data_IF_062410980628
#
_entry.id   IF_062410980628
#
_cell.length_a   1.000
_cell.length_b   1.000
_cell.length_c   1.000
_cell.angle_alpha   90.00
_cell.angle_beta   90.00
_cell.angle_gamma   90.00
#
_symmetry.space_group_name_H-M   'P 1'
#
loop_
_entity.id
_entity.type
_entity.pdbx_description
1 polymer ?
#
# COMPACT_ATOMS: atom_id res chain seq x y z
N UNK A 1 -24.72 -12.94 -9.31
CA UNK A 1 -23.91 -13.98 -9.04
C UNK A 1 -23.25 -13.81 -7.50
N UNK A 2 -23.12 -15.15 -7.25
CA UNK A 2 -21.80 -15.53 -6.32
C UNK A 2 -20.31 -15.54 -6.55
N UNK A 3 -19.48 -14.49 -6.01
CA UNK A 3 -17.83 -14.34 -6.23
C UNK A 3 -16.93 -15.40 -4.62
N UNK A 4 -16.67 -16.23 -5.07
CA UNK A 4 -15.86 -16.90 -4.04
C UNK A 4 -14.25 -16.69 -3.67
N UNK A 5 -14.04 -16.15 -3.05
CA UNK A 5 -12.90 -15.56 -2.50
C UNK A 5 -11.35 -16.73 -1.98
N UNK A 6 -10.30 -17.23 -2.27
CA UNK A 6 -9.61 -17.61 -1.87
C UNK A 6 -8.58 -16.86 -1.65
N UNK A 7 -8.11 -17.02 -0.05
CA UNK A 7 -6.80 -15.95 0.50
C UNK A 7 -5.59 -16.38 -0.18
N UNK A 8 -4.79 -15.55 -0.90
CA UNK A 8 -3.46 -16.03 -1.50
C UNK A 8 -2.57 -15.28 -0.97
N UNK A 9 -2.50 -14.93 0.52
CA UNK A 9 -1.53 -14.64 1.63
C UNK A 9 -1.27 -13.22 1.20
N UNK A 10 -0.25 -11.96 2.43
CA UNK A 10 -0.14 -10.77 1.70
C UNK A 10 -1.66 -9.82 1.62
N UNK A 11 -2.57 -10.12 2.28
CA UNK A 11 -3.72 -9.57 1.87
C UNK A 11 -4.32 -9.79 0.64
N UNK A 12 -4.00 -10.53 -0.36
CA UNK A 12 -4.29 -10.55 -1.51
C UNK A 12 -5.47 -11.90 -1.46
N UNK A 13 -6.01 -11.53 -2.35
CA UNK A 13 -7.18 -12.42 -2.63
C UNK A 13 -7.46 -13.45 -4.25
N UNK A 14 -7.71 -14.13 -4.55
CA UNK A 14 -8.26 -14.65 -5.82
C UNK A 14 -9.34 -14.67 -5.78
N UNK A 15 -10.31 -14.48 -7.01
CA UNK A 15 -11.81 -14.21 -7.06
C UNK A 15 -12.33 -14.74 -8.27
N UNK A 16 -13.04 -15.73 -7.56
CA UNK A 16 -13.80 -16.73 -9.21
C UNK A 16 -15.15 -16.76 -9.21
N UNK A 17 -15.72 -17.41 -10.00
CA UNK A 17 -17.05 -17.50 -10.25
C UNK A 17 -17.45 -18.93 -10.82
N UNK A 18 -18.21 -20.03 -9.64
CA UNK A 18 -17.71 -20.74 -10.19
C UNK A 18 -16.21 -21.64 -10.19
N UNK A 19 -16.44 -22.35 -11.86
CA UNK A 19 -14.44 -22.81 -11.54
C UNK A 19 -14.21 -21.61 -12.65
N UNK A 20 -14.69 -20.04 -12.98
CA UNK A 20 -14.41 -19.28 -13.40
C UNK A 20 -13.66 -18.23 -12.79
N UNK A 21 -12.20 -18.28 -12.78
CA UNK A 21 -10.97 -17.03 -12.30
C UNK A 21 -11.73 -15.95 -12.72
N UNK A 22 -11.80 -14.77 -12.16
CA UNK A 22 -11.97 -13.31 -12.29
C UNK A 22 -10.74 -12.89 -12.20
N UNK A 23 -10.46 -12.27 -10.93
CA UNK A 23 -9.21 -11.61 -10.84
C UNK A 23 -8.05 -11.95 -9.18
N UNK A 24 -6.85 -11.73 -9.21
CA UNK A 24 -6.43 -11.51 -7.89
C UNK A 24 -6.36 -9.99 -7.52
N UNK A 25 -6.46 -9.79 -5.89
CA UNK A 25 -6.10 -8.13 -5.88
C UNK A 25 -6.80 -8.48 -4.77
N UNK A 26 -6.32 -7.38 -3.53
CA UNK A 26 -6.39 -6.59 -2.53
C UNK A 26 -7.97 -6.16 -1.66
N UNK A 27 -8.26 -5.47 -3.21
CA UNK A 27 -9.88 -5.63 -3.50
C UNK A 27 -10.98 -6.35 -4.49
N UNK A 28 -10.99 -7.98 -3.84
CA UNK A 28 -11.13 -8.49 -5.12
C UNK A 28 -12.89 -8.35 -5.52
N UNK A 29 -13.75 -8.05 -4.79
CA UNK A 29 -14.45 -7.52 -4.64
C UNK A 29 -14.96 -6.41 -6.21
N UNK A 30 -14.85 -5.43 -5.93
CA UNK A 30 -14.55 -3.86 -6.40
C UNK A 30 -13.92 -4.79 -7.74
N UNK A 31 -12.99 -4.82 -7.62
CA UNK A 31 -12.09 -5.60 -8.86
C UNK A 31 -13.02 -6.62 -9.90
N UNK A 32 -13.45 -7.45 -9.20
CA UNK A 32 -14.13 -8.56 -9.80
C UNK A 32 -15.52 -7.78 -10.50
N UNK A 33 -16.13 -7.16 -9.93
CA UNK A 33 -17.65 -6.02 -10.37
C UNK A 33 -17.36 -5.20 -11.91
N UNK A 34 -15.75 -4.91 -12.34
CA UNK A 34 -15.11 -4.38 -12.89
C UNK A 34 -14.91 -5.43 -14.04
N UNK A 35 -14.95 -6.22 -14.06
CA UNK A 35 -14.25 -7.53 -15.03
C UNK A 35 -16.11 -7.96 -15.61
N UNK A 36 -16.93 -7.54 -14.72
CA UNK A 36 -18.47 -8.10 -15.17
C UNK A 36 -18.67 -7.06 -16.11
N UNK A 37 -18.29 -5.68 -15.58
CA UNK A 37 -18.94 -4.80 -16.49
C UNK A 37 -18.12 -4.62 -18.01
N UNK A 38 -17.00 -4.53 -17.67
CA UNK A 38 -16.14 -5.05 -19.20
C UNK A 38 -16.64 -5.88 -19.59
N UNK A 39 -17.69 -7.28 -19.00
CA UNK A 39 -17.88 -8.37 -20.01
C UNK A 39 -19.53 -7.51 -20.56
N UNK A 40 -20.06 -6.54 -19.97
CA UNK A 40 -21.21 -6.23 -20.55
C UNK A 40 -22.26 -6.94 -19.67
N UNK A 41 -21.79 -7.33 -18.04
CA UNK A 41 -23.37 -7.40 -17.06
C UNK A 41 -24.10 -6.32 -17.03
N UNK A 42 -24.92 -6.47 -16.73
CA UNK A 42 -26.31 -4.98 -16.36
C UNK A 42 -26.19 -4.64 -15.24
N UNK A 43 -25.80 -3.33 -15.03
CA UNK A 43 -24.64 -2.79 -14.15
C UNK A 43 -26.01 -2.69 -12.55
N UNK A 44 -27.16 -3.09 -12.92
CA UNK A 44 -28.34 -3.64 -12.10
C UNK A 44 -28.12 -5.06 -11.30
N UNK A 45 -27.20 -5.67 -11.93
CA UNK A 45 -27.18 -7.19 -11.85
C UNK A 45 -27.08 -7.28 -10.50
N UNK A 46 -27.41 -8.12 -9.12
CA UNK A 46 -27.16 -8.34 -8.02
C UNK A 46 -25.86 -9.08 -8.06
N UNK A 47 -24.89 -8.80 -7.22
CA UNK A 47 -23.61 -9.43 -6.93
C UNK A 47 -23.17 -9.63 -5.06
N UNK A 48 -22.64 -11.07 -4.95
CA UNK A 48 -22.46 -11.52 -3.47
C UNK A 48 -21.09 -12.13 -3.41
N UNK A 49 -20.75 -11.86 -2.67
CA UNK A 49 -19.31 -12.23 -2.32
C UNK A 49 -19.15 -13.14 -0.90
N UNK A 50 -17.96 -14.49 -0.84
CA UNK A 50 -17.99 -15.71 0.25
C UNK A 50 -16.75 -15.80 0.10
N UNK A 51 -16.34 -16.15 1.60
CA UNK A 51 -14.80 -16.37 1.71
C UNK A 51 -15.17 -18.22 0.95
N UNK A 52 -13.81 -19.26 0.31
CA UNK A 52 -14.08 -20.44 0.31
C UNK A 52 -14.21 -21.05 1.81
N UNK A 53 -15.26 -22.09 1.40
CA UNK A 53 -15.68 -22.86 2.01
C UNK A 53 -16.56 -22.47 3.23
N UNK A 54 -17.37 -20.70 2.88
CA UNK A 54 -17.65 -20.12 3.83
C UNK A 54 -19.88 -20.28 2.87
N UNK A 55 -20.60 -20.22 4.13
CA UNK A 55 -21.83 -20.00 3.31
C UNK A 55 -22.25 -18.56 3.48
N UNK A 56 -21.08 -18.20 4.19
CA UNK A 56 -21.51 -16.38 5.21
C UNK A 56 -21.30 -15.62 3.84
N UNK A 57 -22.77 -15.01 3.31
CA UNK A 57 -22.42 -13.62 2.44
C UNK A 57 -21.60 -12.47 3.14
N UNK A 58 -20.28 -12.21 2.68
CA UNK A 58 -19.62 -11.70 3.69
C UNK A 58 -20.35 -9.88 2.89
N UNK A 59 -19.84 -9.23 1.57
CA UNK A 59 -20.67 -8.34 0.86
C UNK A 59 -21.61 -8.58 -0.42
N UNK A 60 -22.37 -7.65 -0.51
CA UNK A 60 -23.50 -7.53 -1.81
C UNK A 60 -23.42 -6.41 -1.68
N UNK A 61 -24.02 -6.26 -2.93
CA UNK A 61 -23.91 -4.71 -4.33
C UNK A 61 -24.72 -5.38 -5.38
N UNK A 62 -24.74 -4.38 -6.23
CA UNK A 62 -24.84 -4.57 -7.94
C UNK A 62 -23.57 -4.43 -8.91
N UNK A 63 -23.30 -4.63 -10.07
CA UNK A 63 -22.46 -4.57 -10.92
C UNK A 63 -21.61 -3.06 -10.97
N UNK A 64 -22.77 -1.90 -11.21
CA UNK A 64 -22.51 -0.74 -11.75
C UNK A 64 -21.98 0.16 -10.15
N UNK A 65 -22.73 0.07 -9.06
CA UNK A 65 -22.53 0.31 -7.75
C UNK A 65 -20.88 -0.05 -7.37
N UNK A 66 -20.94 -1.48 -7.49
CA UNK A 66 -19.32 -2.16 -7.21
C UNK A 66 -18.26 -1.66 -7.78
N UNK A 67 -18.59 -1.41 -9.26
CA UNK A 67 -17.39 -1.24 -10.19
C UNK A 67 -16.94 0.17 -9.75
N UNK A 68 -17.99 1.10 -10.04
CA UNK A 68 -17.43 2.58 -9.50
C UNK A 68 -16.92 2.88 -8.15
N UNK A 69 -16.83 1.72 -7.12
CA UNK A 69 -16.32 1.73 -5.78
C UNK A 69 -14.69 2.01 -5.75
N UNK A 70 -13.99 1.98 -5.42
CA UNK A 70 -12.95 1.38 -4.73
C UNK A 70 -12.32 2.36 -3.47
N UNK A 71 -11.41 0.95 -2.43
CA UNK A 71 -10.94 1.37 -1.45
C UNK A 71 -9.73 1.92 -1.32
N UNK A 72 -10.02 3.04 -0.33
CA UNK A 72 -8.49 3.71 -0.39
C UNK A 72 -8.09 4.00 1.05
N UNK A 73 -7.16 3.18 1.23
CA UNK A 73 -6.32 3.29 2.65
C UNK A 73 -5.14 3.92 2.66
N UNK A 74 -5.30 4.99 3.78
CA UNK A 74 -4.20 5.88 4.07
C UNK A 74 -4.15 5.97 5.45
N UNK A 75 -2.64 5.83 6.00
CA UNK A 75 -2.24 5.70 7.35
C UNK A 75 -3.57 7.00 8.35
N UNK A 76 -3.60 7.82 7.42
CA UNK A 76 -4.68 8.87 8.52
C UNK A 76 -5.72 8.64 8.38
N UNK A 77 -6.04 8.06 7.02
CA UNK A 77 -7.89 8.11 7.07
C UNK A 77 -8.39 7.06 7.49
N UNK A 78 -7.51 5.92 7.48
CA UNK A 78 -8.18 4.14 6.94
C UNK A 78 -8.77 4.06 6.39
N UNK A 79 -9.49 2.56 6.02
CA UNK A 79 -9.85 2.16 4.32
C UNK A 79 -11.51 3.25 4.79
N UNK A 80 -11.59 3.61 3.29
CA UNK A 80 -12.82 4.48 2.45
C UNK A 80 -13.00 3.96 1.25
N UNK A 81 -14.65 3.83 1.22
CA UNK A 81 -14.64 4.03 -0.12
C UNK A 81 -15.12 5.45 -1.09
N UNK A 82 -14.15 5.04 -2.04
CA UNK A 82 -14.21 6.57 -2.58
C UNK A 82 -14.46 5.95 -4.02
N UNK A 83 -15.33 6.99 -5.08
CA UNK A 83 -15.41 6.97 -6.75
C UNK A 83 -13.96 6.35 -7.26
N UNK A 84 -14.59 5.32 -8.10
CA UNK A 84 -13.36 4.63 -8.85
C UNK A 84 -13.31 5.70 -10.17
N UNK A 85 -11.84 5.78 -10.76
CA UNK A 85 -11.90 6.69 -11.96
C UNK A 85 -10.11 6.06 -12.54
N UNK A 86 -10.80 5.82 -13.81
CA UNK A 86 -10.13 4.77 -14.51
C UNK A 86 -8.60 5.99 -14.59
N UNK A 87 -7.31 5.64 -14.84
CA UNK A 87 -6.45 6.59 -15.01
C UNK A 87 -6.72 6.50 -16.51
N UNK A 88 -6.54 7.87 -17.29
CA UNK A 88 -6.43 7.85 -18.57
C UNK A 88 -5.42 7.26 -19.01
N UNK A 89 -5.73 6.61 -20.31
CA UNK A 89 -4.39 5.40 -20.54
C UNK A 89 -3.34 6.54 -21.68
N UNK A 90 -3.50 7.98 -21.94
CA UNK A 90 -2.66 8.66 -22.68
C UNK A 90 -1.83 9.19 -21.56
N UNK A 91 -1.99 9.20 -20.12
CA UNK A 91 -0.72 9.59 -19.93
C UNK A 91 0.47 8.90 -20.14
N UNK A 92 1.60 8.69 -20.15
CA UNK A 92 2.59 8.01 -20.50
C UNK A 92 3.24 7.75 -18.60
N UNK A 93 3.17 6.60 -18.13
CA UNK A 93 3.76 6.62 -17.09
C UNK A 93 5.22 6.98 -17.31
N UNK A 94 5.72 8.34 -16.96
CA UNK A 94 6.32 8.74 -17.17
C UNK A 94 7.43 7.83 -16.10
N UNK A 95 8.45 7.12 -16.10
CA UNK A 95 9.58 7.02 -15.07
C UNK A 95 10.33 8.11 -14.80
N UNK A 96 9.90 8.72 -13.75
CA UNK A 96 10.98 9.77 -13.24
C UNK A 96 11.72 8.95 -12.57
N UNK A 97 12.79 8.76 -13.84
CA UNK A 97 14.28 8.60 -13.25
C UNK A 97 14.70 9.71 -12.30
N UNK A 98 14.78 9.31 -11.01
CA UNK A 98 15.38 10.37 -10.45
C UNK A 98 17.13 10.45 -10.86
N UNK A 99 16.75 11.14 -12.13
CA UNK A 99 18.32 11.30 -12.44
C UNK A 99 18.66 12.10 -11.14
N UNK A 100 19.46 11.38 -10.42
CA UNK A 100 20.52 12.05 -9.08
C UNK A 100 21.18 13.27 -9.97
N UNK A 101 20.24 14.08 -9.19
CA UNK A 101 20.54 15.77 -9.87
C UNK A 101 22.14 15.91 -8.96
N UNK A 102 23.43 15.94 -9.60
CA UNK A 102 24.47 16.52 -9.22
C UNK A 102 24.21 17.49 -8.65
N UNK A 103 24.32 17.87 -7.00
CA UNK A 103 23.85 18.95 -6.76
C UNK A 103 25.53 19.43 -6.49
N UNK A 104 25.71 20.53 -7.53
CA UNK A 104 27.14 20.69 -7.34
C UNK A 104 27.22 21.80 -6.12
N UNK A 105 26.46 21.52 -4.76
CA UNK A 105 26.60 22.16 -4.01
C UNK A 105 28.29 22.14 -3.32
N UNK A 106 28.93 22.55 -3.54
CA UNK A 106 30.16 23.56 -2.66
C UNK A 106 29.57 23.84 -1.83
N UNK A 107 29.28 22.99 -0.70
CA UNK A 107 29.43 23.53 0.65
C UNK A 107 30.80 23.45 1.15
N UNK A 108 30.82 24.71 1.22
CA UNK A 108 32.27 24.77 2.02
C UNK A 108 32.22 24.66 3.17
N UNK A 109 33.38 23.60 3.90
CA UNK A 109 32.80 23.26 5.36
C UNK A 109 34.12 23.54 5.68
N UNK A 110 33.87 24.96 7.00
CA UNK A 110 35.09 25.38 7.21
C UNK A 110 35.87 24.32 8.31
N UNK A 111 36.91 23.96 7.91
CA UNK A 111 37.81 22.88 8.69
C UNK A 111 37.93 22.93 9.99
N UNK A 112 37.76 21.88 10.94
CA UNK A 112 38.29 22.27 12.52
C UNK A 112 39.73 22.35 12.41
N UNK A 113 40.27 22.77 12.85
CA UNK A 113 41.81 23.11 13.27
C UNK A 113 41.99 21.87 14.01
N UNK A 114 43.20 21.45 13.38
CA UNK A 114 44.06 20.13 13.96
C UNK A 114 44.11 19.83 15.70
N UNK A 115 43.40 18.70 16.00
CA UNK A 115 43.86 18.55 16.89
C UNK A 115 45.42 18.32 17.56
N UNK A 116 45.83 18.73 18.73
CA UNK A 116 47.21 18.20 19.30
C UNK A 116 47.00 17.02 19.75
N UNK A 117 48.47 16.43 19.57
CA UNK A 117 49.04 15.13 19.70
C UNK A 117 48.51 14.89 21.42
N UNK A 118 47.90 13.39 22.14
CA UNK A 118 47.59 12.49 23.10
C UNK A 118 49.69 12.70 23.28
N UNK A 119 49.63 13.36 24.33
CA UNK A 119 50.88 12.40 25.06
C UNK A 119 50.72 12.13 26.52
N UNK A 120 50.60 10.96 26.70
CA UNK A 120 50.54 9.76 28.09
C UNK A 120 50.70 10.90 29.51
N UNK A 121 49.98 10.42 30.19
CA UNK A 121 50.55 9.66 31.51
C UNK A 121 49.64 8.92 32.41
N UNK A 122 49.65 8.18 32.39
CA UNK A 122 49.57 7.56 33.65
C UNK A 122 49.31 8.08 35.22
N UNK A 123 48.83 8.21 36.16
CA UNK A 123 47.66 7.13 36.72
C UNK A 123 47.07 7.92 38.33
N UNK A 124 46.94 6.94 39.44
CA UNK A 124 45.40 7.50 39.90
C UNK A 124 45.50 7.73 41.55
N UNK A 125 44.22 8.39 41.84
CA UNK A 125 44.07 8.13 43.39
C UNK A 125 43.34 9.28 43.78
N UNK A 126 41.70 9.09 45.16
CA UNK A 126 41.51 9.68 45.89
C UNK A 126 40.73 10.44 46.48
N UNK A 127 39.68 10.02 47.08
CA UNK A 127 39.06 10.83 48.08
C UNK A 127 38.13 11.81 47.46
N UNK A 128 36.57 11.57 47.54
CA UNK A 128 35.80 11.48 49.07
C UNK A 128 35.04 12.77 49.25
N UNK A 129 33.94 12.01 50.15
CA UNK A 129 33.32 13.15 50.70
C UNK A 129 32.39 13.89 49.78
N UNK A 130 30.83 13.70 49.73
CA UNK A 130 29.70 14.67 50.16
C UNK A 130 28.58 14.42 51.14
N UNK A 131 28.46 14.91 52.81
CA UNK A 131 27.39 14.96 53.01
C UNK A 131 26.21 15.99 52.23
N UNK A 132 24.83 15.87 52.62
CA UNK A 132 24.34 16.25 53.69
C UNK A 132 23.11 15.58 54.04
#
# INVERSE_FOLDING_TARGET
MNITLQPLGRGRFAASVGQRALCRSTTPFFTSARVFQAEGVPDDTPITMMHEGSSIVAIRSTVGEAAGRIVLETDEEGPKLKRYRPMSPEMPRQRVRHEMQKVDNVFEVPMPAKAPKQSALFAPHLRGNRTY
#
